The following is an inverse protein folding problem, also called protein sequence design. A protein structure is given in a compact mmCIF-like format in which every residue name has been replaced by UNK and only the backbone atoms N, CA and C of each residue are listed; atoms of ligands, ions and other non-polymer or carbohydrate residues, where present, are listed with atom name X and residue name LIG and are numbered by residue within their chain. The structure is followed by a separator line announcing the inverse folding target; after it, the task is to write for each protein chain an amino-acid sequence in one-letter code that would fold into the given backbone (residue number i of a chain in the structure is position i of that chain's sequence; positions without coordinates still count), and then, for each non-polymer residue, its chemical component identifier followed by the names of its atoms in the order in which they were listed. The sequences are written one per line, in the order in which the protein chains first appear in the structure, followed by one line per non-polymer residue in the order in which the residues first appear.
data_IF_335200611825
#
_entry.id   IF_335200611825
#
_cell.length_a   1.000
_cell.length_b   1.000
_cell.length_c   1.000
_cell.angle_alpha   90.00
_cell.angle_beta   90.00
_cell.angle_gamma   90.00
#
_symmetry.space_group_name_H-M   'P 1'
#
loop_
_entity.id
_entity.type
_entity.pdbx_description
1 polymer ?
#
# COMPACT_ATOMS: atom_id res chain seq x y z
N UNK A 1 6.69 0.33 -8.89
CA UNK A 1 7.72 -0.02 -7.83
C UNK A 1 7.50 0.29 -6.56
N UNK A 2 7.53 -0.66 -5.77
CA UNK A 2 6.86 -0.54 -4.12
C UNK A 2 7.90 0.15 -3.62
N UNK A 3 7.96 1.22 -2.71
CA UNK A 3 8.94 1.91 -1.89
C UNK A 3 8.63 1.18 -0.37
N UNK A 4 9.51 0.61 -0.05
CA UNK A 4 9.92 0.12 1.28
C UNK A 4 9.78 0.96 2.33
N UNK A 5 8.87 2.08 3.02
CA UNK A 5 9.14 2.19 4.31
C UNK A 5 9.02 1.40 5.36
N UNK A 6 10.13 0.59 5.65
CA UNK A 6 10.16 -0.36 7.13
C UNK A 6 9.55 0.44 8.01
N UNK A 7 8.35 -0.08 9.17
CA UNK A 7 7.95 0.60 10.76
C UNK A 7 9.00 0.04 11.68
N UNK A 8 10.03 0.60 12.25
CA UNK A 8 10.69 0.33 13.43
C UNK A 8 9.83 -0.22 14.15
N UNK A 9 10.03 -1.05 15.61
CA UNK A 9 9.02 -1.71 16.25
C UNK A 9 8.30 -1.01 17.23
N UNK A 10 8.39 0.80 17.26
CA UNK A 10 7.53 1.43 18.55
C UNK A 10 6.34 1.92 17.71
N UNK A 11 6.09 1.76 16.46
CA UNK A 11 5.29 1.96 15.60
C UNK A 11 3.82 0.89 15.49
N UNK A 12 4.27 -0.05 15.80
CA UNK A 12 3.34 -1.48 15.49
C UNK A 12 2.05 -0.88 17.35
N UNK A 13 3.09 -0.40 17.95
CA UNK A 13 2.28 -0.02 19.40
C UNK A 13 1.81 0.71 18.61
N UNK A 14 1.98 1.81 18.66
CA UNK A 14 1.51 3.05 17.79
C UNK A 14 0.06 2.75 17.28
N UNK A 15 0.27 2.05 16.46
CA UNK A 15 -0.84 1.28 15.81
C UNK A 15 -2.23 0.81 16.93
N UNK A 16 -1.65 -0.17 17.68
CA UNK A 16 -2.08 -0.60 18.38
C UNK A 16 -2.84 0.35 20.12
N UNK A 17 -2.30 1.56 19.84
CA UNK A 17 -2.66 2.16 21.02
C UNK A 17 -3.61 3.56 20.33
N UNK A 18 -3.77 3.50 18.49
CA UNK A 18 -4.89 4.17 18.15
C UNK A 18 -4.17 5.55 18.06
N UNK A 19 -2.99 5.90 17.67
CA UNK A 19 -2.11 7.00 18.12
C UNK A 19 -2.00 7.69 16.26
N UNK A 20 -2.72 8.53 16.03
CA UNK A 20 -2.38 9.08 14.22
C UNK A 20 -1.15 9.50 14.02
N UNK A 21 -0.25 8.80 13.17
CA UNK A 21 0.50 8.85 12.44
C UNK A 21 0.88 9.52 10.98
N UNK A 22 0.05 10.19 10.35
CA UNK A 22 -0.77 10.53 8.68
C UNK A 22 0.75 11.39 8.43
N UNK A 23 2.02 11.68 9.24
CA UNK A 23 2.59 13.27 9.14
C UNK A 23 4.22 12.49 9.63
N UNK A 24 4.32 11.02 9.45
CA UNK A 24 5.51 10.74 10.17
C UNK A 24 6.98 10.79 9.34
N UNK A 25 6.69 10.92 7.82
CA UNK A 25 8.24 10.61 7.01
C UNK A 25 8.16 12.22 6.44
N UNK A 26 9.50 13.05 6.72
CA UNK A 26 9.32 13.94 5.81
C UNK A 26 9.58 13.92 4.84
N UNK A 27 8.41 15.04 3.72
CA UNK A 27 8.25 15.09 2.27
C UNK A 27 9.56 14.92 1.24
N UNK A 28 10.61 15.32 1.74
CA UNK A 28 12.02 15.47 1.56
C UNK A 28 12.10 14.18 1.17
N UNK A 29 12.30 13.35 2.55
CA UNK A 29 12.98 11.64 2.33
C UNK A 29 11.76 11.26 1.29
N UNK A 30 10.27 11.51 0.72
CA UNK A 30 9.96 10.78 0.07
C UNK A 30 10.23 10.81 -1.29
N UNK A 31 10.78 12.18 -1.44
CA UNK A 31 11.00 12.76 -2.85
C UNK A 31 12.59 12.63 -3.35
N UNK A 32 12.82 12.31 -2.05
CA UNK A 32 14.70 11.59 -1.88
C UNK A 32 14.24 10.15 -2.69
N UNK A 33 14.22 9.49 -1.96
CA UNK A 33 13.87 8.09 -1.89
C UNK A 33 12.65 7.88 -3.84
N UNK A 34 11.67 8.35 -4.45
CA UNK A 34 11.69 8.47 -5.43
C UNK A 34 12.73 8.78 -6.28
N UNK A 35 13.49 9.85 -6.41
CA UNK A 35 14.49 10.02 -7.22
C UNK A 35 15.98 9.37 -7.48
N UNK A 36 16.07 8.31 -6.06
CA UNK A 36 17.07 7.56 -6.08
C UNK A 36 16.59 6.26 -7.17
N UNK A 37 15.47 5.66 -6.39
CA UNK A 37 14.73 4.84 -7.31
C UNK A 37 14.07 4.87 -9.02
N UNK A 38 14.31 5.75 -9.32
CA UNK A 38 14.04 6.41 -10.53
C UNK A 38 15.48 6.54 -11.52
N UNK A 39 16.35 6.83 -10.61
CA UNK A 39 18.05 6.95 -11.37
C UNK A 39 18.54 5.47 -11.44
N UNK A 40 18.11 4.41 -10.49
CA UNK A 40 18.32 2.90 -10.77
C UNK A 40 17.84 2.38 -11.29
N UNK A 41 16.27 2.76 -11.63
CA UNK A 41 15.93 2.25 -12.89
C UNK A 41 15.84 2.71 -14.47
N UNK A 42 17.07 4.08 -14.12
CA UNK A 42 17.04 4.78 -15.75
C UNK A 42 15.75 5.36 -16.45
N UNK A 43 14.96 5.53 -15.27
CA UNK A 43 13.55 6.23 -15.75
C UNK A 43 13.09 7.69 -15.17
N UNK A 44 12.59 8.63 -15.81
CA UNK A 44 11.92 9.27 -15.99
C UNK A 44 10.99 9.54 -14.89
N UNK A 45 9.97 8.78 -14.82
CA UNK A 45 8.69 8.85 -13.94
C UNK A 45 8.55 7.12 -13.93
N UNK A 46 7.43 6.91 -13.03
CA UNK A 46 6.96 5.76 -12.82
C UNK A 46 5.15 6.02 -12.80
N UNK A 47 4.16 4.40 -13.53
CA UNK A 47 3.07 4.88 -13.56
C UNK A 47 2.15 5.03 -12.06
N UNK A 48 2.94 4.18 -11.19
CA UNK A 48 1.96 4.25 -9.81
C UNK A 48 3.23 3.70 -8.90
N UNK A 49 2.91 4.70 -8.22
CA UNK A 49 3.93 4.73 -6.30
C UNK A 49 2.99 4.29 -5.64
N UNK A 50 3.27 2.78 -4.95
CA UNK A 50 2.95 2.54 -3.78
C UNK A 50 3.67 3.06 -2.99
N UNK A 51 2.70 3.64 -1.94
CA UNK A 51 2.51 3.67 -0.55
C UNK A 51 2.54 2.71 0.73
N UNK A 52 3.78 1.77 1.03
CA UNK A 52 3.96 1.11 2.18
C UNK A 52 3.60 1.28 3.22
N UNK A 53 2.55 1.11 4.15
CA UNK A 53 2.07 1.24 5.69
C UNK A 53 1.59 2.69 5.71
N UNK A 54 0.66 2.67 4.65
CA UNK A 54 -0.31 3.84 4.43
C UNK A 54 -0.52 4.72 5.94
N UNK A 55 -0.63 4.16 6.90
CA UNK A 55 -0.98 4.84 8.41
C UNK A 55 0.15 6.12 8.91
N UNK A 56 0.95 6.12 7.66
CA UNK A 56 2.65 6.54 8.70
C UNK A 56 2.90 7.66 7.18
N UNK A 57 2.62 7.22 6.27
CA UNK A 57 2.75 7.87 4.76
C UNK A 57 1.96 9.51 4.32
N UNK A 58 2.44 10.51 4.11
CA UNK A 58 2.00 11.49 2.92
C UNK A 58 1.64 11.39 1.86
N UNK A 59 0.70 11.27 1.89
CA UNK A 59 0.27 11.20 0.14
C UNK A 59 0.51 12.27 -0.61
N UNK A 60 1.95 12.34 -1.04
CA UNK A 60 2.02 13.72 -1.62
C UNK A 60 1.72 13.83 -3.06
N UNK A 61 0.70 14.79 -3.62
CA UNK A 61 0.26 15.09 -4.84
C UNK A 61 1.47 15.43 -5.85
N UNK A 62 2.43 16.26 -4.80
CA UNK A 62 3.43 17.31 -5.51
C UNK A 62 4.13 16.41 -6.56
N UNK A 63 4.46 14.98 -6.38
CA UNK A 63 4.93 14.17 -7.01
C UNK A 63 4.38 13.37 -8.30
N UNK A 64 3.21 14.11 -8.21
CA UNK A 64 2.13 14.04 -9.50
C UNK A 64 2.81 15.33 -9.88
N UNK A 65 2.13 16.68 -9.46
CA UNK A 65 2.42 17.63 -9.73
C UNK A 65 3.73 17.74 -10.80
N UNK A 66 5.01 17.25 -9.81
CA UNK A 66 6.37 17.33 -11.21
C UNK A 66 6.33 16.34 -12.01
N UNK A 67 5.26 15.23 -12.68
CA UNK A 67 5.42 14.62 -13.21
C UNK A 67 6.20 13.23 -13.13
N UNK A 68 6.74 13.13 -12.04
CA UNK A 68 7.26 11.97 -11.53
C UNK A 68 6.69 10.83 -11.47
N UNK A 69 5.23 10.49 -11.20
CA UNK A 69 4.83 9.78 -10.55
C UNK A 69 3.16 10.24 -11.40
N UNK A 70 2.47 8.88 -12.31
CA UNK A 70 1.00 9.06 -12.67
C UNK A 70 0.37 8.88 -11.88
N UNK A 71 0.13 7.71 -11.26
CA UNK A 71 -0.73 7.34 -10.07
C UNK A 71 -0.19 6.74 -8.56
N UNK A 72 -1.17 7.44 -7.66
CA UNK A 72 -1.02 6.75 -6.09
C UNK A 72 -1.97 5.66 -5.75
N UNK A 73 -0.86 4.93 -5.27
CA UNK A 73 -1.14 3.72 -5.04
C UNK A 73 -1.36 2.97 -3.10
N UNK A 74 -1.60 2.44 -2.53
CA UNK A 74 -1.56 2.34 -1.17
C UNK A 74 -1.65 0.78 -1.08
N UNK A 75 -1.13 0.19 -0.28
CA UNK A 75 -0.73 -1.15 0.11
C UNK A 75 -1.47 -1.91 1.49
N UNK A 76 -1.96 -2.50 1.99
CA UNK A 76 -2.62 -2.96 3.21
C UNK A 76 -2.19 -4.60 3.25
N UNK A 77 -2.30 -4.89 5.00
CA UNK A 77 -2.73 -6.03 5.24
C UNK A 77 -3.98 -5.68 5.49
N UNK A 78 -4.48 -5.20 6.74
CA UNK A 78 -5.88 -5.34 6.89
C UNK A 78 -6.60 -4.85 6.11
N UNK A 79 -7.47 -5.29 5.68
CA UNK A 79 -8.52 -4.50 4.66
C UNK A 79 -9.15 -3.65 5.09
N UNK A 80 -9.28 -3.42 6.32
CA UNK A 80 -10.09 -1.85 6.97
C UNK A 80 -9.13 -0.59 6.73
N UNK A 81 -8.02 -1.15 6.60
CA UNK A 81 -6.77 0.23 6.17
C UNK A 81 -7.24 0.91 5.36
N UNK A 82 -7.76 0.26 4.14
CA UNK A 82 -8.94 0.59 2.68
C UNK A 82 -10.23 2.06 3.12
N UNK A 83 -10.46 1.42 3.92
CA UNK A 83 -11.66 2.07 4.48
C UNK A 83 -11.40 3.45 4.97
N UNK A 84 -10.40 2.79 5.84
CA UNK A 84 -9.77 4.12 7.00
C UNK A 84 -9.20 5.47 6.34
N UNK A 85 -8.61 4.81 5.32
CA UNK A 85 -7.68 5.70 4.32
C UNK A 85 -8.71 6.35 3.51
N UNK A 86 -9.41 5.89 2.55
CA UNK A 86 -10.31 6.47 1.34
C UNK A 86 -11.30 7.17 2.11
N UNK A 87 -11.73 7.23 3.26
CA UNK A 87 -12.79 7.95 4.12
C UNK A 87 -12.42 9.06 4.80
N UNK A 88 -11.01 9.79 4.78
CA UNK A 88 -10.01 10.74 5.15
C UNK A 88 -9.74 11.30 4.45
N UNK A 89 -9.31 10.43 2.88
CA UNK A 89 -8.58 11.95 2.07
C UNK A 89 -9.41 12.42 1.39
N UNK A 90 -9.11 13.72 0.48
CA UNK A 90 -10.04 13.84 -0.67
C UNK A 90 -10.45 12.83 -1.84
N UNK A 91 -11.45 12.79 -2.26
CA UNK A 91 -11.21 12.05 -3.62
C UNK A 91 -10.51 12.07 -4.76
N UNK A 92 -10.39 11.02 -5.41
CA UNK A 92 -8.77 11.29 -6.48
C UNK A 92 -7.48 11.04 -5.60
N UNK A 93 -7.54 11.27 -4.43
CA UNK A 93 -5.88 10.72 -3.62
C UNK A 93 -5.26 10.14 -3.87
N UNK A 94 -6.05 8.97 -4.24
CA UNK A 94 -5.48 7.54 -3.80
C UNK A 94 -6.24 6.80 -5.53
N UNK A 95 -5.24 6.10 -5.83
CA UNK A 95 -6.44 5.91 -7.64
C UNK A 95 -6.14 4.09 -7.34
N UNK A 96 -4.96 3.44 -6.95
CA UNK A 96 -5.01 1.99 -6.58
C UNK A 96 -4.39 1.64 -5.00
N UNK A 97 -5.39 0.22 -4.76
CA UNK A 97 -5.34 -0.46 -3.66
C UNK A 97 -4.43 -1.28 -3.82
N UNK A 98 -3.74 -2.13 -3.18
CA UNK A 98 -2.74 -3.08 -3.46
C UNK A 98 -3.19 -4.00 -2.10
N UNK A 99 -4.23 -5.09 -2.18
CA UNK A 99 -4.34 -6.06 -1.15
C UNK A 99 -3.40 -7.47 -1.55
N UNK A 100 -3.14 -7.91 -0.53
CA UNK A 100 -1.92 -9.09 -0.22
C UNK A 100 -2.35 -10.50 0.23
N UNK A 101 -2.67 -11.42 -0.18
CA UNK A 101 -3.40 -12.37 -0.19
C UNK A 101 -4.73 -12.91 0.36
N UNK A 102 -5.56 -11.38 0.33
CA UNK A 102 -7.15 -11.51 0.30
C UNK A 102 -8.05 -11.49 -0.89
N UNK A 103 -7.82 -11.91 -1.87
CA UNK A 103 -8.27 -12.51 -2.98
C UNK A 103 -7.71 -14.08 -3.36
N UNK A 104 -8.31 -14.71 -2.93
CA UNK A 104 -7.40 -15.92 -3.00
C UNK A 104 -8.70 -17.23 -2.65
N UNK A 105 -8.11 -18.09 -3.31
CA UNK A 105 -9.31 -19.20 -2.78
C UNK A 105 -9.10 -19.84 -1.48
N UNK A 106 -8.38 -18.98 -1.42
CA UNK A 106 -8.33 -19.79 0.66
C UNK A 106 -8.86 -18.38 0.99
N UNK A 107 -9.23 -17.17 0.96
CA UNK A 107 -9.94 -15.82 1.34
C UNK A 107 -10.05 -15.17 0.19
N UNK A 108 -11.40 -14.79 -0.01
CA UNK A 108 -12.42 -14.16 -0.58
C UNK A 108 -12.57 -12.52 -0.09
N UNK A 109 -12.40 -12.23 1.35
CA UNK A 109 -12.96 -11.24 2.10
C UNK A 109 -12.69 -9.93 1.36
N UNK A 110 -11.95 -9.83 0.38
CA UNK A 110 -11.66 -8.48 -0.50
C UNK A 110 -13.00 -8.49 -1.37
N UNK A 111 -13.91 -9.26 -1.92
CA UNK A 111 -15.17 -9.29 -2.31
C UNK A 111 -15.96 -8.38 -1.73
N UNK A 112 -16.41 -8.75 -0.11
CA UNK A 112 -16.89 -7.62 0.47
C UNK A 112 -16.52 -6.20 0.39
N UNK A 113 -15.34 -5.79 0.12
CA UNK A 113 -14.60 -4.76 -0.48
C UNK A 113 -14.80 -3.83 -1.66
N UNK A 114 -15.18 -4.86 -2.52
CA UNK A 114 -15.41 -4.57 -4.17
C UNK A 114 -16.36 -3.52 -4.59
N UNK A 115 -17.91 -3.57 -4.39
CA UNK A 115 -18.77 -2.14 -4.46
C UNK A 115 -18.32 -0.96 -3.22
N UNK A 116 -17.81 -0.91 -2.28
CA UNK A 116 -17.06 -0.01 -1.62
C UNK A 116 -15.59 0.95 -2.70
N UNK A 117 -15.15 0.20 -2.86
CA UNK A 117 -13.91 0.35 -3.91
C UNK A 117 -14.20 1.20 -5.07
N UNK A 118 -15.10 -0.02 -5.79
CA UNK A 118 -15.63 0.66 -7.51
C UNK A 118 -16.49 1.70 -7.03
N UNK A 119 -16.88 2.41 -6.14
CA UNK A 119 -17.80 3.78 -5.58
C UNK A 119 -17.31 5.01 -5.04
N UNK A 120 -15.83 4.77 -4.87
CA UNK A 120 -14.72 5.60 -4.99
C UNK A 120 -13.84 5.96 -5.93
N UNK A 121 -14.15 4.80 -7.14
CA UNK A 121 -13.25 5.04 -8.30
C UNK A 121 -11.69 4.81 -8.23
N UNK A 122 -11.82 3.61 -7.07
CA UNK A 122 -10.33 2.98 -7.01
C UNK A 122 -9.86 1.97 -7.30
N UNK A 123 -8.89 1.58 -8.25
CA UNK A 123 -8.22 0.49 -8.96
C UNK A 123 -7.82 -0.76 -8.27
N UNK A 124 -7.81 -1.93 -8.22
CA UNK A 124 -7.06 -3.06 -6.92
C UNK A 124 -5.97 -4.21 -8.44
N UNK A 125 -5.24 -3.92 -7.49
CA UNK A 125 -3.95 -5.21 -7.21
C UNK A 125 -4.20 -5.92 -6.43
N UNK A 126 -4.21 -7.44 -6.83
CA UNK A 126 -4.19 -8.54 -6.32
C UNK A 126 -2.90 -9.27 -5.79
N UNK A 127 -2.03 -8.83 -5.16
CA UNK A 127 -0.99 -9.54 -4.60
C UNK A 127 -0.36 -11.36 -3.99
N UNK A 128 0.16 -11.82 -3.96
CA UNK A 128 0.06 -13.46 -4.00
C UNK A 128 -1.16 -13.52 -3.88
N UNK A 129 -2.38 -13.56 -5.09
CA UNK A 129 -3.67 -14.65 -5.49
C UNK A 129 -3.45 -16.12 -5.07
N UNK A 130 -1.99 -16.89 -4.62
CA UNK A 130 -1.92 -18.15 -4.60
C UNK A 130 -1.44 -18.24 -3.08
N UNK A 131 -1.94 -17.33 -2.23
CA UNK A 131 -1.55 -17.31 -0.58
C UNK A 131 -0.27 -17.89 -0.36
N UNK A 132 0.69 -17.28 -0.72
CA UNK A 132 2.25 -17.24 -0.84
C UNK A 132 2.43 -18.93 -0.74
N UNK A 133 1.53 -19.51 -1.49
CA UNK A 133 1.70 -20.85 -1.72
C UNK A 133 1.38 -21.99 -1.01
N UNK A 134 0.52 -21.58 -0.21
CA UNK A 134 0.36 -22.29 1.08
C UNK A 134 -0.55 -23.58 0.92
N UNK A 135 -0.98 -23.92 -0.12
CA UNK A 135 -1.71 -25.27 -1.13
C UNK A 135 -0.40 -25.76 -1.94
N UNK A 136 0.25 -25.52 -2.20
CA UNK A 136 1.87 -26.26 -2.98
C UNK A 136 2.16 -27.08 -1.72
N UNK A 137 3.08 -28.33 -1.80
CA UNK A 137 4.05 -29.46 -1.29
C UNK A 137 4.79 -28.43 -0.62
N UNK A 138 5.79 -27.34 -1.01
CA UNK A 138 6.44 -26.40 -0.11
C UNK A 138 5.98 -25.73 0.58
N UNK A 139 4.93 -25.34 0.41
CA UNK A 139 3.96 -24.36 1.80
C UNK A 139 4.86 -23.14 1.27
N UNK A 140 4.04 -22.13 2.22
CA UNK A 140 4.63 -20.86 2.43
C UNK A 140 5.85 -21.21 2.77
N UNK A 141 6.73 -19.69 2.73
CA UNK A 141 7.87 -18.97 3.28
C UNK A 141 7.73 -18.85 4.56
N UNK A 142 9.26 -19.16 5.46
CA UNK A 142 9.11 -19.52 6.62
C UNK A 142 8.39 -18.27 7.37
N UNK A 143 9.06 -17.55 6.68
CA UNK A 143 8.87 -15.71 7.03
C UNK A 143 7.77 -15.22 6.94
N UNK A 144 6.94 -16.05 5.84
CA UNK A 144 5.28 -15.71 5.58
C UNK A 144 4.28 -15.00 7.04
N UNK A 145 3.63 -13.99 6.67
CA UNK A 145 2.83 -13.15 7.99
C UNK A 145 2.38 -14.74 8.39
N UNK A 146 1.84 -15.18 9.81
CA UNK A 146 0.94 -16.13 10.26
C UNK A 146 -0.77 -15.51 9.76
N UNK A 147 -1.04 -16.45 9.44
CA UNK A 147 -2.69 -16.16 8.84
C UNK A 147 -3.17 -16.59 9.94
N UNK A 148 -3.61 -16.18 11.27
CA UNK A 148 -4.37 -17.13 12.62
C UNK A 148 -5.15 -15.67 12.64
#
# INVERSE_FOLDING_TARGET
MVLEFSSNGALREAFRLGINFFDTSPAERVTRSIDESLARLQLDYVDILQCHDIEFGSLDQKLKEVGKIRFIGVTGLPLEVFTYVLDRVPPGTVDVILSYCHYSINDSTLEDLLPYLKSKDVGIITASPLAMGILTESGPPRLAPSFT
#
